data_IF_395960393704
#
_entry.id   IF_395960393704
#
_cell.length_a   1.000
_cell.length_b   1.000
_cell.length_c   1.000
_cell.angle_alpha   90.00
_cell.angle_beta   90.00
_cell.angle_gamma   90.00
#
_symmetry.space_group_name_H-M   'P 1'
#
loop_
_entity.id
_entity.type
_entity.pdbx_description
1 polymer ?
#
# COMPACT_ATOMS: atom_id res chain seq x y z
N UNK A 1 -23.70 0.00 14.54
CA UNK A 1 -23.18 -0.60 15.11
C UNK A 1 -21.10 -0.03 14.61
N UNK A 2 -20.69 0.28 15.66
CA UNK A 2 -19.52 0.89 15.13
C UNK A 2 -18.67 0.13 14.97
N UNK A 3 -18.08 -0.24 13.18
CA UNK A 3 -16.60 -1.14 12.71
C UNK A 3 -15.47 -0.95 13.48
N UNK A 4 -15.08 -1.83 14.39
CA UNK A 4 -13.49 -1.51 14.83
C UNK A 4 -12.52 -1.39 14.01
N UNK A 5 -12.35 -0.52 13.89
CA UNK A 5 -11.15 0.20 13.55
C UNK A 5 -9.86 -0.94 12.98
N UNK A 6 -10.27 -1.25 11.73
CA UNK A 6 -8.84 -2.57 11.38
C UNK A 6 -8.21 -2.18 10.75
N UNK A 7 -6.67 -2.18 12.02
CA UNK A 7 -5.49 -1.61 11.88
C UNK A 7 -4.81 -2.90 10.78
N UNK A 8 -5.01 -2.32 9.33
CA UNK A 8 -4.27 -2.70 8.04
C UNK A 8 -2.98 -2.90 8.46
N UNK A 9 -2.28 -3.81 7.77
CA UNK A 9 -0.87 -4.43 7.10
C UNK A 9 -0.57 -4.21 6.06
N UNK A 10 0.04 -3.23 5.80
CA UNK A 10 0.80 -3.23 4.29
C UNK A 10 2.13 -4.09 4.21
N UNK A 11 1.36 -5.79 3.41
CA UNK A 11 2.02 -6.39 2.91
C UNK A 11 3.26 -6.11 1.32
N UNK A 12 4.62 -5.84 2.08
CA UNK A 12 5.10 -5.28 1.72
C UNK A 12 6.05 -6.76 0.09
N UNK A 13 6.29 -6.14 -0.89
CA UNK A 13 6.96 -6.87 -1.60
C UNK A 13 8.74 -6.54 -1.73
N UNK A 14 9.21 -7.20 -1.11
CA UNK A 14 10.61 -7.54 -0.64
C UNK A 14 11.50 -7.42 -1.81
N UNK A 15 12.51 -5.84 -1.90
CA UNK A 15 13.37 -6.29 -3.42
C UNK A 15 14.35 -5.79 -2.16
N UNK A 16 15.30 -6.83 -1.51
CA UNK A 16 16.56 -6.41 -1.65
C UNK A 16 17.37 -5.72 -2.45
N UNK A 17 18.02 -4.26 -2.01
CA UNK A 17 18.58 -3.59 -2.68
C UNK A 17 20.03 -3.18 -1.65
N UNK A 18 21.38 -4.02 -2.24
CA UNK A 18 22.30 -3.51 -1.50
C UNK A 18 22.29 -2.26 -2.10
N UNK A 19 23.14 -1.42 -0.99
CA UNK A 19 23.74 -0.21 -1.26
C UNK A 19 23.54 0.70 -2.38
N UNK A 20 22.93 1.98 -2.02
CA UNK A 20 23.15 3.43 -2.67
C UNK A 20 24.45 3.99 -1.99
N UNK A 21 25.50 4.07 -2.63
CA UNK A 21 26.82 4.70 -1.36
C UNK A 21 26.60 6.50 -1.21
N UNK A 22 25.64 6.78 -1.47
CA UNK A 22 25.18 8.20 -1.06
C UNK A 22 23.91 8.72 -0.43
N UNK A 23 23.55 8.22 0.84
CA UNK A 23 22.76 9.30 1.36
C UNK A 23 22.37 10.69 1.56
N UNK A 24 20.87 11.34 1.23
CA UNK A 24 21.00 12.61 1.15
C UNK A 24 21.19 13.53 2.92
N UNK A 25 21.77 14.15 3.03
CA UNK A 25 21.95 15.15 3.79
C UNK A 25 21.65 14.83 5.51
N UNK A 26 21.78 13.70 6.12
CA UNK A 26 21.57 13.35 7.21
C UNK A 26 22.99 13.10 7.92
N UNK A 27 22.67 13.81 9.42
CA UNK A 27 24.42 14.22 10.33
C UNK A 27 24.67 12.54 11.05
N UNK A 28 24.16 11.22 10.95
CA UNK A 28 24.17 10.01 11.12
C UNK A 28 24.04 9.20 10.29
N UNK A 29 25.59 8.22 10.61
CA UNK A 29 26.03 7.05 9.59
C UNK A 29 25.59 6.40 8.24
N UNK A 30 26.65 6.51 7.59
CA UNK A 30 26.45 6.49 6.24
C UNK A 30 26.79 5.51 5.21
N UNK A 31 26.97 4.23 5.72
CA UNK A 31 27.55 2.66 5.32
C UNK A 31 26.40 1.66 5.36
N UNK A 32 25.62 1.69 6.39
CA UNK A 32 24.67 0.27 6.95
C UNK A 32 23.53 0.17 6.57
N UNK A 33 23.05 0.81 5.36
CA UNK A 33 21.27 0.57 5.39
C UNK A 33 20.64 -0.69 4.51
N UNK A 34 19.05 -0.35 5.09
CA UNK A 34 18.53 -1.19 4.33
C UNK A 34 17.39 0.03 3.70
N UNK A 35 17.37 -0.14 2.74
CA UNK A 35 16.19 0.43 1.66
C UNK A 35 14.70 -0.16 1.60
N UNK A 36 13.90 0.49 1.56
CA UNK A 36 12.42 0.36 1.77
C UNK A 36 11.82 1.71 0.68
N UNK A 37 10.82 1.23 0.47
CA UNK A 37 9.68 2.01 -0.01
C UNK A 37 8.17 1.80 -0.57
N UNK A 38 7.33 3.14 0.41
CA UNK A 38 5.82 2.42 0.47
C UNK A 38 5.19 3.82 -0.38
N UNK A 39 3.72 3.63 -0.80
CA UNK A 39 2.72 4.24 -1.80
C UNK A 39 2.15 4.77 -0.25
N UNK A 40 1.10 5.74 -0.05
CA UNK A 40 0.51 6.30 0.52
C UNK A 40 -0.90 6.10 0.06
N UNK A 41 -1.67 5.38 0.66
CA UNK A 41 -2.88 4.87 0.15
C UNK A 41 -3.69 6.21 0.10
N UNK A 42 -4.42 6.20 -0.86
CA UNK A 42 -5.90 7.63 -1.10
C UNK A 42 -6.71 7.78 -0.10
N UNK A 43 -7.02 8.85 0.40
CA UNK A 43 -7.65 8.92 1.79
C UNK A 43 -6.81 8.91 3.63
N UNK A 44 -5.91 8.56 2.77
CA UNK A 44 -4.84 8.64 3.68
C UNK A 44 -4.18 9.62 4.40
N UNK A 45 -3.82 10.59 5.18
CA UNK A 45 -3.15 11.51 5.68
C UNK A 45 -2.59 11.01 6.86
N UNK A 46 -2.11 10.15 7.33
CA UNK A 46 -1.12 10.07 8.79
C UNK A 46 -0.37 8.07 8.11
N UNK A 47 0.76 8.24 8.20
CA UNK A 47 1.71 7.12 8.17
C UNK A 47 2.05 6.83 9.59
N UNK A 48 2.52 5.73 9.95
CA UNK A 48 3.35 5.35 11.32
C UNK A 48 3.92 4.06 10.74
N UNK A 49 5.15 4.48 11.09
CA UNK A 49 6.51 3.08 10.79
C UNK A 49 6.99 2.71 12.03
N UNK A 50 7.36 1.69 12.27
CA UNK A 50 7.55 0.24 13.57
C UNK A 50 8.12 -0.20 12.83
N UNK A 51 9.60 -0.67 13.95
CA UNK A 51 11.04 -1.50 13.49
C UNK A 51 11.01 -2.24 14.74
N UNK A 52 10.81 -3.64 14.78
CA UNK A 52 10.56 -4.33 16.05
C UNK A 52 11.70 -5.84 15.33
N UNK A 53 10.92 -6.74 16.44
CA UNK A 53 11.83 -7.67 16.45
C UNK A 53 13.66 -7.33 16.21
N UNK A 54 14.09 -6.66 16.88
CA UNK A 54 16.07 -6.30 16.67
C UNK A 54 16.90 -7.56 17.23
N UNK A 55 17.37 -7.94 16.36
CA UNK A 55 18.65 -8.98 16.61
C UNK A 55 19.21 -8.59 18.07
N UNK A 56 20.50 -9.24 18.04
CA UNK A 56 20.80 -8.88 19.72
C UNK A 56 22.08 -8.06 19.26
N UNK A 57 22.43 -7.23 18.28
CA UNK A 57 23.46 -6.54 18.24
C UNK A 57 22.45 -5.13 17.74
N UNK A 58 21.41 -4.98 17.78
CA UNK A 58 20.75 -3.38 17.31
C UNK A 58 20.17 -2.73 18.47
N UNK A 59 19.49 -1.87 18.69
CA UNK A 59 18.98 -1.15 19.98
C UNK A 59 18.30 -0.06 19.57
N UNK A 60 17.34 0.73 19.98
CA UNK A 60 17.60 2.07 20.10
C UNK A 60 18.57 3.81 19.98
N UNK A 61 19.91 2.75 20.72
CA UNK A 61 21.02 4.00 20.55
C UNK A 61 21.96 3.61 19.31
N UNK A 62 21.74 2.29 18.25
CA UNK A 62 22.73 1.94 17.35
C UNK A 62 21.67 2.25 16.13
N UNK A 63 20.37 1.81 16.17
CA UNK A 63 19.81 1.51 15.05
C UNK A 63 18.38 2.85 15.39
N UNK A 64 18.33 3.26 13.14
CA UNK A 64 17.49 4.26 13.17
C UNK A 64 16.69 4.23 12.10
N UNK A 65 15.49 5.03 12.20
CA UNK A 65 14.64 4.93 10.68
C UNK A 65 14.65 6.48 10.62
N UNK A 66 14.89 6.26 8.86
CA UNK A 66 14.80 7.89 8.32
C UNK A 66 13.64 7.43 6.87
N UNK A 67 12.95 8.42 6.81
CA UNK A 67 12.20 8.45 5.85
C UNK A 67 12.41 9.75 4.71
N UNK A 68 12.21 9.91 3.53
CA UNK A 68 12.28 10.79 2.40
C UNK A 68 10.80 10.85 1.72
N UNK A 69 11.03 11.87 0.68
CA UNK A 69 10.27 12.80 0.04
C UNK A 69 10.66 12.12 -1.19
N UNK A 70 11.33 11.16 -1.96
CA UNK A 70 11.41 11.19 -2.89
C UNK A 70 10.34 10.18 -3.70
N UNK A 71 9.95 10.55 -5.27
CA UNK A 71 9.15 9.83 -5.90
C UNK A 71 10.10 8.97 -6.43
N UNK A 72 11.36 8.86 -6.91
CA UNK A 72 12.53 7.84 -7.26
C UNK A 72 13.37 7.10 -7.13
N UNK A 73 13.92 6.12 -7.39
CA UNK A 73 14.89 5.83 -6.09
C UNK A 73 16.60 6.62 -6.45
N UNK A 74 16.29 6.35 -7.50
CA UNK A 74 17.69 7.65 -8.08
C UNK A 74 17.81 9.39 -7.52
N UNK A 75 16.66 9.64 -7.13
CA UNK A 75 16.48 11.21 -6.62
C UNK A 75 16.41 11.01 -4.90
N UNK A 76 16.64 9.77 -4.60
CA UNK A 76 17.09 10.39 -3.17
C UNK A 76 17.78 10.80 -2.06
N UNK A 77 19.26 10.99 -3.26
CA UNK A 77 20.16 11.89 -3.18
C UNK A 77 20.05 13.36 -2.68
N UNK A 78 18.74 13.32 -3.59
CA UNK A 78 18.56 15.12 -3.38
C UNK A 78 17.43 15.05 -2.87
N UNK A 79 16.80 14.37 -2.00
CA UNK A 79 15.19 14.39 -1.05
C UNK A 79 15.55 14.99 0.26
N UNK A 80 14.53 15.26 0.61
CA UNK A 80 13.95 16.35 1.89
C UNK A 80 14.28 15.13 2.72
N UNK A 81 14.75 14.84 4.44
CA UNK A 81 14.14 14.39 5.36
C UNK A 81 13.17 14.79 5.93
N UNK A 82 12.24 13.84 5.94
CA UNK A 82 10.64 14.30 6.10
C UNK A 82 10.08 13.56 7.86
N UNK A 83 11.21 12.62 8.02
CA UNK A 83 11.38 12.24 10.10
C UNK A 83 12.09 11.28 10.10
N UNK A 84 12.95 11.48 11.34
CA UNK A 84 14.04 10.54 11.80
C UNK A 84 13.38 10.17 13.54
N UNK A 85 13.68 9.04 13.53
CA UNK A 85 13.88 8.29 14.74
C UNK A 85 14.89 7.46 15.03
N UNK A 86 14.86 7.03 16.23
CA UNK A 86 15.91 6.06 16.90
C UNK A 86 14.62 4.85 16.69
N UNK A 87 15.02 3.51 16.15
CA UNK A 87 13.96 2.34 15.84
C UNK A 87 14.26 1.16 16.93
N UNK A 88 12.98 0.74 17.19
CA UNK A 88 13.03 -0.32 18.67
C UNK A 88 13.24 0.23 19.85
N UNK A 89 12.64 1.18 20.17
CA UNK A 89 12.72 2.25 21.71
C UNK A 89 11.35 0.73 22.55
N UNK A 90 11.39 -0.45 22.38
CA UNK A 90 10.67 -1.51 22.91
C UNK A 90 11.26 -3.01 21.99
N UNK A 91 12.11 -3.88 22.25
CA UNK A 91 12.16 -4.77 22.03
C UNK A 91 10.42 -6.25 22.15
N UNK A 92 9.95 -5.75 20.86
CA UNK A 92 8.51 -6.84 20.75
C UNK A 92 7.69 -5.54 20.75
N UNK A 93 8.07 -4.25 20.13
CA UNK A 93 7.04 -3.00 20.47
C UNK A 93 6.11 -3.01 19.32
N UNK A 94 4.75 -2.87 19.59
CA UNK A 94 3.47 -2.41 18.57
C UNK A 94 3.54 -1.12 18.51
N UNK A 95 4.53 -0.54 19.36
CA UNK A 95 4.18 1.56 19.46
C UNK A 95 5.48 1.79 18.04
N UNK A 96 4.98 2.68 17.29
CA UNK A 96 5.49 3.28 16.01
C UNK A 96 6.80 4.22 16.39
N UNK A 97 7.67 3.44 15.67
CA UNK A 97 8.74 4.83 16.03
C UNK A 97 8.74 6.07 15.80
N UNK A 98 8.78 6.01 14.18
CA UNK A 98 7.76 7.44 13.71
C UNK A 98 6.31 7.34 13.79
N UNK A 99 5.50 8.38 13.74
CA UNK A 99 4.29 8.55 14.32
C UNK A 99 3.75 9.81 14.02
N UNK A 100 2.53 10.05 12.86
CA UNK A 100 1.63 11.07 11.88
C UNK A 100 2.34 11.54 11.08
N UNK A 101 3.43 10.92 10.33
CA UNK A 101 4.13 11.43 9.27
C UNK A 101 3.08 11.81 8.22
N UNK A 102 2.41 13.26 7.91
CA UNK A 102 1.59 13.56 7.18
C UNK A 102 1.93 13.47 5.60
N UNK A 103 1.80 12.81 4.82
CA UNK A 103 2.53 12.42 3.46
C UNK A 103 0.83 12.51 2.77
N UNK A 104 1.52 13.15 1.27
CA UNK A 104 0.36 13.16 0.73
C UNK A 104 -0.18 11.93 -0.08
N UNK A 105 -1.37 11.90 0.06
CA UNK A 105 -2.62 10.71 -0.63
C UNK A 105 -1.54 9.78 -1.84
N UNK A 106 -1.48 8.93 -2.26
CA UNK A 106 -1.37 8.60 -3.78
C UNK A 106 0.64 9.02 -3.80
N UNK A 107 1.09 9.32 -3.05
CA UNK A 107 2.28 9.95 -3.30
C UNK A 107 3.16 8.52 -2.67
N UNK A 108 4.37 8.19 -3.63
CA UNK A 108 5.72 7.20 -3.63
C UNK A 108 6.65 7.67 -2.62
N UNK A 109 7.01 7.21 -1.21
CA UNK A 109 8.35 7.53 -0.78
C UNK A 109 8.87 6.17 -0.04
N UNK A 110 10.59 7.27 0.32
CA UNK A 110 11.37 6.29 0.63
C UNK A 110 12.10 5.88 1.97
N UNK A 111 11.82 5.01 2.50
CA UNK A 111 12.53 4.91 4.05
C UNK A 111 13.64 3.84 4.08
N UNK A 112 15.16 4.19 5.18
CA UNK A 112 15.43 3.22 5.31
C UNK A 112 15.73 2.97 6.88
N UNK A 113 16.04 1.81 7.03
CA UNK A 113 16.62 1.48 8.86
C UNK A 113 18.06 1.27 8.24
N UNK A 114 18.54 1.77 8.61
CA UNK A 114 19.71 1.83 9.31
C UNK A 114 20.68 1.94 10.64
N UNK A 115 21.72 1.13 10.76
CA UNK A 115 22.74 1.18 11.96
C UNK A 115 24.14 1.69 11.75
N UNK A 116 24.38 2.64 13.31
CA UNK A 116 26.15 3.67 13.31
C UNK A 116 27.00 2.27 13.68
N UNK A 117 26.63 0.57 13.99
CA UNK A 117 27.47 -0.24 14.47
C UNK A 117 27.58 -0.90 13.53
N UNK A 118 29.16 -2.05 12.94
CA UNK A 118 29.77 -2.43 11.91
C UNK A 118 28.84 -3.93 11.73
N UNK A 119 27.61 -4.11 10.54
CA UNK A 119 26.79 -5.41 10.64
C UNK A 119 27.37 -6.53 10.20
N UNK A 120 28.88 -6.64 11.09
CA UNK A 120 30.01 -8.35 10.68
C UNK A 120 29.47 -9.32 11.89
N UNK A 121 28.76 -10.09 11.41
CA UNK A 121 28.47 -11.09 11.96
C UNK A 121 27.28 -12.10 11.32
N UNK A 122 26.07 -12.98 11.93
CA UNK A 122 24.68 -13.15 11.52
C UNK A 122 23.69 -12.59 11.33
N UNK A 123 23.11 -12.50 10.06
CA UNK A 123 22.28 -12.34 9.35
C UNK A 123 20.93 -12.40 10.83
N UNK A 124 20.94 -12.98 12.02
CA UNK A 124 20.29 -12.82 12.70
C UNK A 124 20.56 -12.10 13.67
N UNK A 125 21.68 -11.63 14.09
CA UNK A 125 22.29 -10.80 15.18
C UNK A 125 21.92 -9.65 14.38
N UNK A 126 21.58 -8.79 13.58
CA UNK A 126 21.50 -7.73 12.72
C UNK A 126 19.53 -7.84 11.66
N UNK A 127 18.97 -8.85 12.01
CA UNK A 127 18.02 -8.86 11.77
C UNK A 127 16.94 -7.74 12.76
N UNK A 128 15.89 -7.20 11.44
CA UNK A 128 14.59 -6.84 12.27
C UNK A 128 13.77 -7.06 11.33
N UNK A 129 12.33 -6.40 11.90
CA UNK A 129 11.12 -6.39 11.14
C UNK A 129 10.82 -5.11 10.83
N UNK A 130 9.75 -4.86 9.69
CA UNK A 130 9.47 -3.27 9.60
C UNK A 130 8.12 -3.47 9.10
N UNK A 131 7.13 -2.60 9.65
CA UNK A 131 5.37 -2.68 9.03
C UNK A 131 5.45 -1.01 8.98
N UNK A 132 5.13 -0.67 8.21
CA UNK A 132 4.03 0.28 7.82
C UNK A 132 2.71 -0.02 7.95
N UNK A 133 2.12 1.05 8.84
CA UNK A 133 0.82 1.03 9.21
C UNK A 133 0.19 2.51 8.79
N UNK A 134 -0.92 3.03 8.75
CA UNK A 134 -1.25 4.09 8.76
C UNK A 134 -2.58 3.92 9.45
N UNK A 135 -3.44 5.53 9.67
CA UNK A 135 -4.21 6.26 10.45
C UNK A 135 -5.29 6.26 9.48
N UNK A 136 -6.80 6.28 8.87
CA UNK A 136 -7.15 7.24 8.41
C UNK A 136 -8.81 6.94 8.23
N UNK A 137 -9.69 7.54 7.86
CA UNK A 137 -11.21 7.08 7.90
C UNK A 137 -11.07 7.68 6.31
N UNK A 138 -10.31 8.13 5.56
CA UNK A 138 -10.69 8.36 4.17
C UNK A 138 -10.50 7.19 3.53
N UNK A 139 -11.89 6.84 2.42
CA UNK A 139 -12.14 5.85 1.50
C UNK A 139 -10.95 6.16 0.37
N UNK A 140 -10.86 5.21 -0.25
CA UNK A 140 -9.60 5.37 -1.31
C UNK A 140 -10.55 6.25 -2.31
N UNK A 141 -9.37 6.45 -3.42
CA UNK A 141 -9.67 7.17 -4.45
C UNK A 141 -10.29 6.91 -5.39
N UNK A 142 -10.75 5.49 -5.85
CA UNK A 142 -11.13 5.17 -6.42
C UNK A 142 -13.02 4.47 -5.62
N UNK A 143 -13.41 5.34 -4.78
CA UNK A 143 -14.26 4.56 -4.13
C UNK A 143 -15.69 5.21 -4.26
N UNK A 144 -15.38 6.16 -5.48
CA UNK A 144 -16.61 6.32 -6.50
C UNK A 144 -16.48 5.71 -7.91
N UNK A 145 -17.14 5.83 -8.89
CA UNK A 145 -17.49 5.41 -10.21
C UNK A 145 -16.57 6.76 -11.04
N UNK A 146 -16.46 8.01 -10.45
CA UNK A 146 -15.70 9.11 -11.48
C UNK A 146 -14.18 8.96 -11.16
N UNK A 147 -14.09 8.75 -9.61
CA UNK A 147 -12.90 8.23 -9.31
C UNK A 147 -12.25 7.02 -9.70
N UNK A 148 -12.96 6.24 -10.46
CA UNK A 148 -12.06 4.54 -11.33
C UNK A 148 -10.48 5.03 -11.53
N UNK A 149 -10.14 3.99 -10.64
CA UNK A 149 -8.53 3.89 -11.57
C UNK A 149 -8.73 3.14 -12.88
N UNK A 150 -7.77 3.69 -14.03
CA UNK A 150 -7.34 3.39 -14.85
C UNK A 150 -7.04 1.58 -15.45
N UNK A 151 -7.48 0.73 -15.61
CA UNK A 151 -6.58 -0.39 -15.89
C UNK A 151 -6.54 -0.60 -17.71
N UNK A 152 -5.18 -1.02 -17.71
CA UNK A 152 -4.71 -1.11 -18.85
C UNK A 152 -4.74 -2.66 -19.34
N UNK A 153 -5.37 -3.39 -20.41
CA UNK A 153 -5.72 -4.20 -20.66
C UNK A 153 -4.19 -5.44 -21.17
N UNK A 154 -3.90 -6.00 -20.58
CA UNK A 154 -2.62 -7.06 -20.76
C UNK A 154 -0.93 -6.62 -20.51
N UNK A 155 -1.73 -5.37 -19.25
CA UNK A 155 -0.26 -4.77 -18.67
C UNK A 155 0.02 -5.68 -17.20
N UNK A 156 0.77 -4.98 -16.25
CA UNK A 156 0.55 -5.17 -14.44
C UNK A 156 -0.49 -4.95 -14.21
N UNK A 157 -0.62 -5.77 -13.03
CA UNK A 157 -1.55 -5.80 -11.97
C UNK A 157 -1.57 -4.17 -11.44
N UNK A 158 -2.32 -3.65 -11.42
CA UNK A 158 -3.34 -2.36 -10.62
C UNK A 158 -3.67 -2.86 -8.89
N UNK A 159 -3.06 -2.31 -8.07
CA UNK A 159 -3.56 -2.40 -6.79
C UNK A 159 -4.51 -1.47 -6.55
N UNK A 160 -5.07 -2.37 -5.60
CA UNK A 160 -6.59 -1.77 -5.26
C UNK A 160 -6.91 -1.89 -3.47
N UNK A 161 -7.96 -1.52 -2.78
CA UNK A 161 -7.83 -1.50 -0.96
C UNK A 161 -9.69 -1.38 -1.32
N UNK A 162 -10.47 -2.08 -0.81
CA UNK A 162 -11.73 -1.57 0.01
C UNK A 162 -11.56 -1.02 1.27
N UNK A 163 -10.39 -1.57 2.05
CA UNK A 163 -10.43 -0.62 2.89
C UNK A 163 -10.98 0.81 3.23
N UNK A 164 -11.90 0.92 4.10
CA UNK A 164 -12.62 2.50 4.61
C UNK A 164 -13.54 2.47 3.37
N UNK A 165 -13.67 1.73 1.99
CA UNK A 165 -14.30 2.22 1.10
C UNK A 165 -16.01 1.87 1.66
N UNK A 166 -17.02 3.16 0.79
CA UNK A 166 -18.08 3.49 1.10
C UNK A 166 -19.10 3.06 0.22
N UNK A 167 -20.51 2.65 0.25
CA UNK A 167 -21.22 1.93 -0.59
C UNK A 167 -21.44 3.21 -1.88
N UNK A 168 -21.42 2.80 -3.20
CA UNK A 168 -21.59 3.73 -4.53
C UNK A 168 -23.17 3.54 -4.17
N UNK A 169 -23.42 4.70 -4.57
CA UNK A 169 -25.31 5.28 -4.66
C UNK A 169 -25.84 4.58 -6.01
N UNK A 170 -27.03 4.21 -6.23
CA UNK A 170 -27.51 3.87 -7.32
C UNK A 170 -26.59 2.96 -7.97
N UNK A 171 -26.25 1.88 -7.80
CA UNK A 171 -25.44 0.98 -8.61
C UNK A 171 -26.92 -0.23 -8.94
N UNK A 172 -27.14 -0.76 -10.12
CA UNK A 172 -27.75 -1.38 -10.93
C UNK A 172 -27.04 -2.94 -10.39
N UNK A 173 -28.21 -3.69 -9.78
CA UNK A 173 -27.59 -4.67 -9.06
C UNK A 173 -27.21 -5.80 -9.83
N UNK A 174 -27.42 -6.07 -11.49
CA UNK A 174 -27.02 -6.68 -12.45
C UNK A 174 -27.25 -8.00 -12.03
N UNK A 175 -25.88 -9.16 -12.06
CA UNK A 175 -26.24 -10.71 -11.49
C UNK A 175 -25.61 -10.41 -10.18
N UNK A 176 -24.68 -9.70 -9.69
CA UNK A 176 -24.22 -9.53 -8.29
C UNK A 176 -25.10 -9.50 -7.47
N UNK A 177 -24.05 -10.89 -6.23
CA UNK A 177 -24.97 -10.98 -5.30
C UNK A 177 -24.28 -10.10 -3.76
N UNK A 178 -25.10 -10.22 -2.65
CA UNK A 178 -24.76 -9.57 -1.73
C UNK A 178 -25.02 -7.88 -1.21
N UNK A 179 -24.43 -6.93 -0.96
CA UNK A 179 -24.83 -6.33 -0.47
C UNK A 179 -23.29 -5.11 -0.98
N UNK A 180 -23.32 -4.52 -2.31
CA UNK A 180 -22.24 -3.83 -2.10
C UNK A 180 -21.88 -2.17 -1.30
N UNK A 181 -21.72 -2.97 0.02
CA UNK A 181 -21.74 -1.54 0.83
C UNK A 181 -20.28 -1.04 1.01
N UNK A 182 -18.73 -1.57 0.41
CA UNK A 182 -17.58 -1.53 0.25
C UNK A 182 -17.02 -1.35 -0.90
N UNK A 183 -17.33 -0.89 -2.06
CA UNK A 183 -16.80 -0.95 -3.20
C UNK A 183 -15.79 -0.10 -3.87
N UNK A 184 -15.20 -0.80 -4.69
CA UNK A 184 -14.13 0.56 -5.79
C UNK A 184 -13.98 0.26 -6.98
N UNK A 185 -13.60 0.98 -7.65
CA UNK A 185 -13.75 1.20 -9.20
C UNK A 185 -12.88 1.22 -10.07
N UNK A 186 -12.66 0.29 -10.99
CA UNK A 186 -11.70 0.77 -11.80
C UNK A 186 -12.62 0.37 -13.05
N UNK A 187 -12.31 1.10 -14.35
CA UNK A 187 -12.24 1.27 -15.97
C UNK A 187 -11.13 0.86 -16.44
N UNK A 188 -11.27 0.33 -17.79
CA UNK A 188 -11.13 0.32 -18.85
C UNK A 188 -11.84 0.06 -20.26
N UNK A 189 -10.99 0.66 -21.60
CA UNK A 189 -11.33 0.50 -22.95
C UNK A 189 -11.15 -0.87 -23.20
N UNK A 190 -12.25 -1.31 -24.05
CA UNK A 190 -12.05 -3.23 -24.46
C UNK A 190 -11.42 -2.74 -25.73
N UNK A 191 -10.45 -3.35 -26.15
CA UNK A 191 -9.73 -3.82 -27.19
C UNK A 191 -10.17 -4.66 -27.76
N UNK A 192 -10.77 -5.49 -27.27
CA UNK A 192 -11.43 -7.09 -28.24
C UNK A 192 -12.61 -6.74 -27.54
N UNK A 193 -13.66 -7.80 -28.09
CA UNK A 193 -14.89 -8.28 -28.35
C UNK A 193 -14.93 -8.68 -27.16
N UNK A 194 -13.94 -8.98 -26.49
CA UNK A 194 -13.47 -10.11 -25.00
C UNK A 194 -13.30 -9.60 -24.06
N UNK A 195 -13.25 -10.04 -23.04
CA UNK A 195 -12.15 -9.61 -21.80
C UNK A 195 -12.48 -10.67 -20.70
N UNK A 196 -10.89 -10.54 -19.80
CA UNK A 196 -11.43 -11.37 -18.36
C UNK A 196 -10.65 -10.12 -17.63
N UNK A 197 -12.00 -9.57 -16.78
CA UNK A 197 -11.68 -9.36 -15.60
C UNK A 197 -11.14 -10.49 -14.26
N UNK A 198 -10.22 -10.56 -14.14
CA UNK A 198 -9.32 -10.53 -12.69
C UNK A 198 -9.11 -10.19 -11.25
N UNK A 199 -9.48 -10.55 -10.11
CA UNK A 199 -8.69 -10.22 -8.96
C UNK A 199 -8.15 -10.85 -8.35
N UNK A 200 -6.68 -10.40 -8.25
CA UNK A 200 -5.85 -11.88 -7.25
C UNK A 200 -5.64 -11.13 -5.97
N UNK A 201 -6.83 -11.39 -5.29
CA UNK A 201 -7.37 -11.23 -3.70
C UNK A 201 -6.37 -11.68 -3.16
N UNK A 202 -5.98 -10.98 -1.90
CA UNK A 202 -5.23 -11.59 -0.99
C UNK A 202 -6.17 -11.94 0.48
N UNK A 203 -5.52 -13.01 0.91
CA UNK A 203 -6.59 -13.57 2.15
C UNK A 203 -7.95 -13.35 2.52
N UNK A 204 -7.55 -12.11 3.08
CA UNK A 204 -8.96 -11.62 3.65
C UNK A 204 -10.34 -11.92 2.78
N UNK A 205 -9.86 -10.58 1.84
CA UNK A 205 -10.79 -10.28 0.75
C UNK A 205 -11.64 -11.88 -0.17
N UNK A 206 -10.83 -12.59 -0.12
CA UNK A 206 -11.23 -14.07 -1.12
C UNK A 206 -11.91 -14.56 -0.11
N UNK A 207 -11.72 -14.76 1.68
CA UNK A 207 -12.46 -15.42 2.81
C UNK A 207 -13.69 -14.61 2.71
N UNK A 208 -14.09 -13.35 2.35
CA UNK A 208 -14.99 -12.87 2.48
C UNK A 208 -16.21 -12.79 1.09
N UNK A 209 -15.55 -13.39 0.09
CA UNK A 209 -16.10 -13.48 -1.23
C UNK A 209 -16.06 -12.44 -1.67
N UNK A 210 -15.13 -12.17 -2.28
CA UNK A 210 -15.08 -11.30 -3.24
C UNK A 210 -16.44 -11.22 -4.59
N UNK A 211 -16.78 -9.74 -4.87
CA UNK A 211 -17.16 -9.89 -5.63
C UNK A 211 -17.05 -8.39 -6.85
N UNK A 212 -17.27 -9.14 -7.77
CA UNK A 212 -16.49 -8.29 -9.17
C UNK A 212 -17.79 -8.13 -9.90
N UNK A 213 -18.23 -6.93 -10.49
CA UNK A 213 -19.01 -6.48 -11.48
C UNK A 213 -18.85 -5.37 -12.37
N UNK A 214 -19.03 -5.94 -13.66
CA UNK A 214 -18.72 -4.81 -14.73
C UNK A 214 -19.95 -4.40 -15.39
N UNK A 215 -19.57 -3.24 -15.94
CA UNK A 215 -20.80 -2.60 -16.45
C UNK A 215 -20.31 -1.53 -17.38
N UNK A 216 -20.86 -1.03 -18.31
CA UNK A 216 -20.69 -0.20 -19.27
C UNK A 216 -21.69 0.80 -19.40
N UNK A 217 -21.26 2.31 -19.67
CA UNK A 217 -21.59 2.90 -19.76
C UNK A 217 -20.63 4.13 -19.19
N UNK A 218 -21.34 5.25 -18.59
CA UNK A 218 -21.01 6.47 -17.70
C UNK A 218 -21.17 6.11 -16.55
N UNK A 219 -20.76 6.85 -15.41
CA UNK A 219 -20.98 7.07 -13.84
C UNK A 219 -22.45 7.39 -13.77
N UNK A 220 -23.57 7.40 -13.14
CA UNK A 220 -25.10 7.37 -13.35
C UNK A 220 -25.99 6.82 -14.46
N UNK A 221 -25.35 6.41 -15.46
CA UNK A 221 -25.94 5.74 -16.54
C UNK A 221 -25.81 4.28 -16.92
N UNK A 222 -25.05 3.72 -16.20
CA UNK A 222 -24.00 1.99 -15.74
C UNK A 222 -25.23 1.14 -16.52
N UNK A 223 -24.81 0.25 -17.08
CA UNK A 223 -25.52 -1.09 -17.63
C UNK A 223 -24.76 -2.24 -17.35
N UNK A 224 -25.32 -3.21 -16.61
CA UNK A 224 -24.67 -4.34 -16.13
C UNK A 224 -24.28 -5.30 -17.13
N UNK A 225 -22.81 -5.19 -17.27
CA UNK A 225 -22.30 -6.90 -18.61
C UNK A 225 -22.03 -8.21 -18.37
N UNK A 226 -21.64 -7.97 -16.58
CA UNK A 226 -21.35 -9.30 -16.09
C UNK A 226 -21.13 -9.48 -14.61
N UNK A 227 -20.64 -10.44 -13.92
CA UNK A 227 -20.50 -10.37 -12.58
C UNK A 227 -19.74 -11.61 -12.67
N UNK A 228 -19.12 -11.75 -11.26
CA UNK A 228 -18.42 -13.08 -10.64
C UNK A 228 -17.26 -13.08 -9.59
N UNK A 229 -16.96 -14.11 -9.01
CA UNK A 229 -16.10 -14.07 -7.82
C UNK A 229 -14.88 -13.86 -8.35
N UNK A 230 -13.55 -13.64 -8.42
CA UNK A 230 -12.16 -14.50 -8.95
C UNK A 230 -11.84 -14.15 -10.59
N UNK A 231 -12.51 -13.90 -11.25
CA UNK A 231 -12.90 -13.65 -12.44
C UNK A 231 -13.92 -13.69 -13.37
N UNK A 232 -14.27 -12.43 -14.20
CA UNK A 232 -15.57 -12.67 -14.96
C UNK A 232 -15.10 -12.99 -16.31
N UNK A 233 -15.41 -13.53 -17.33
CA UNK A 233 -15.04 -13.54 -18.63
C UNK A 233 -16.14 -12.78 -19.68
N UNK A 234 -15.77 -11.81 -20.51
CA UNK A 234 -16.79 -10.99 -20.47
C UNK A 234 -17.13 -11.55 -22.59
N UNK A 235 -17.61 -11.64 -22.64
CA UNK A 235 -18.31 -11.36 -24.60
C UNK A 235 -19.33 -10.16 -24.80
N UNK A 236 -19.29 -10.09 -26.52
CA UNK A 236 -19.46 -9.00 -26.72
C UNK A 236 -19.42 -7.76 -26.54
N UNK A 237 -18.05 -7.46 -25.98
CA UNK A 237 -17.69 -5.66 -25.65
C UNK A 237 -17.48 -4.96 -26.54
N UNK A 238 -18.25 -3.84 -26.71
CA UNK A 238 -17.93 -3.16 -27.82
C UNK A 238 -16.99 -1.36 -27.46
#
# INVERSE_FOLDING_TARGET
MNKPGIKDQLLFSLLFFVAISVSPSSSIGINYDAWYRFTVPSGVNTIQITVDGLGSSLNGNNTYIEVFDAAVCGSVTGANSMGFASAGTGTNSTTPDLTALNLAAGGTYYFRVFTTVNPSGSATAYGFNVLVSYSGSGAPSNDNCSGALVLTPGTTYTNGSVANATASASIPAGCATGIPDDDVWFKFTAIRTYATVAVNARSALNLSGDMIQVFSGTCGSLTPVGCGQDAVNLTGLS
#
